data_IF_793390434810
#
_entry.id   IF_793390434810
#
_cell.length_a   1.000
_cell.length_b   1.000
_cell.length_c   1.000
_cell.angle_alpha   90.00
_cell.angle_beta   90.00
_cell.angle_gamma   90.00
#
_symmetry.space_group_name_H-M   'P 1'
#
loop_
_entity.id
_entity.type
_entity.pdbx_description
1 polymer ?
#
# COMPACT_ATOMS: atom_id res chain seq x y z
N UNK A 1 1.21 8.79 34.92
CA UNK A 1 1.85 7.92 33.30
C UNK A 1 1.06 8.71 32.58
N UNK A 2 2.30 8.54 31.83
CA UNK A 2 2.06 8.96 31.08
C UNK A 2 1.61 7.70 29.46
N UNK A 3 0.37 7.66 29.15
CA UNK A 3 -0.48 6.51 28.16
C UNK A 3 0.73 6.36 26.80
N UNK A 4 1.32 4.82 27.07
CA UNK A 4 2.04 4.73 25.98
C UNK A 4 1.21 5.46 24.82
N UNK A 5 1.82 6.14 23.37
CA UNK A 5 1.25 6.53 22.33
C UNK A 5 0.60 4.74 21.91
N UNK A 6 -0.71 5.27 21.23
CA UNK A 6 -1.26 4.03 20.06
C UNK A 6 -0.75 4.29 18.80
N UNK A 7 -0.06 2.81 18.54
CA UNK A 7 0.33 2.78 17.08
C UNK A 7 -0.24 1.53 15.97
N UNK A 8 -0.64 1.80 15.12
CA UNK A 8 -0.97 0.20 14.12
C UNK A 8 0.58 -0.12 14.12
N UNK A 9 1.80 0.76 14.06
CA UNK A 9 3.17 0.11 13.57
C UNK A 9 4.14 0.59 13.98
N UNK A 10 5.18 0.38 14.71
CA UNK A 10 6.31 0.81 15.58
C UNK A 10 7.43 1.28 14.97
N UNK A 11 7.69 2.49 14.59
CA UNK A 11 9.23 2.14 13.53
C UNK A 11 10.08 2.26 13.98
N UNK A 12 10.08 2.20 15.66
CA UNK A 12 11.27 2.08 16.70
C UNK A 12 11.38 -0.22 16.79
N UNK A 13 10.78 -0.03 16.44
CA UNK A 13 10.59 -2.01 16.33
C UNK A 13 11.05 -2.68 14.65
N UNK A 14 11.67 -4.29 15.25
CA UNK A 14 11.89 -4.88 14.15
C UNK A 14 10.62 -5.40 13.32
N UNK A 15 10.24 -5.65 12.05
CA UNK A 15 9.34 -6.21 11.75
C UNK A 15 8.67 -7.50 12.37
N UNK A 16 9.54 -8.17 13.18
CA UNK A 16 9.23 -9.53 13.63
C UNK A 16 8.13 -9.33 15.02
N UNK A 17 9.56 -8.19 15.61
CA UNK A 17 8.34 -7.56 16.90
C UNK A 17 7.33 -7.20 16.41
N UNK A 18 6.99 -6.36 15.34
CA UNK A 18 6.02 -5.47 15.06
C UNK A 18 4.83 -7.04 14.91
N UNK A 19 4.71 -7.91 13.98
CA UNK A 19 4.23 -9.02 13.22
C UNK A 19 3.59 -9.72 14.90
N UNK A 20 4.61 -10.16 15.64
CA UNK A 20 4.23 -10.51 16.57
C UNK A 20 3.76 -10.33 17.72
N UNK A 21 4.02 -8.48 18.16
CA UNK A 21 3.61 -8.29 19.41
C UNK A 21 2.09 -6.93 19.22
N UNK A 22 2.76 -6.30 17.70
CA UNK A 22 1.73 -5.00 17.37
C UNK A 22 -0.09 -5.41 16.97
N UNK A 23 -0.84 -4.56 17.26
CA UNK A 23 -0.30 -3.29 17.22
C UNK A 23 -0.61 -2.69 18.63
N UNK A 24 0.06 -1.89 18.67
CA UNK A 24 0.46 -1.32 20.37
C UNK A 24 -0.28 -0.45 20.72
N UNK A 25 -0.96 -0.75 22.72
CA UNK A 25 -1.91 0.18 22.78
C UNK A 25 -3.11 1.20 22.25
N UNK A 26 -3.69 0.18 21.08
CA UNK A 26 -5.01 0.75 20.42
C UNK A 26 -6.29 0.24 21.39
N UNK A 27 -6.81 1.05 21.82
CA UNK A 27 -7.86 1.44 22.61
C UNK A 27 -9.06 0.49 22.16
N UNK A 28 -9.55 -0.40 23.32
CA UNK A 28 -10.36 -1.33 22.95
C UNK A 28 -11.66 -1.00 22.47
N UNK A 29 -12.44 0.40 22.37
CA UNK A 29 -13.25 0.51 21.47
C UNK A 29 -13.74 0.37 20.42
N UNK A 30 -14.95 0.17 20.04
CA UNK A 30 -15.30 -0.09 18.78
C UNK A 30 -15.77 1.42 18.09
N UNK A 31 -15.08 1.80 16.82
CA UNK A 31 -15.68 3.32 16.42
C UNK A 31 -16.18 2.41 15.15
N UNK A 32 -16.46 1.76 14.62
CA UNK A 32 -17.15 1.23 13.39
C UNK A 32 -18.47 2.03 13.34
N UNK A 33 -19.12 2.32 12.26
CA UNK A 33 -20.09 3.12 11.50
C UNK A 33 -21.28 1.72 11.71
N UNK A 34 -22.66 2.06 12.27
CA UNK A 34 -23.65 1.33 12.75
C UNK A 34 -24.63 1.60 11.79
N UNK A 35 -24.69 2.59 10.85
CA UNK A 35 -25.59 2.72 10.14
C UNK A 35 -25.58 1.97 8.74
N UNK A 36 -26.70 2.07 8.08
CA UNK A 36 -26.39 1.55 7.07
C UNK A 36 -25.66 2.03 6.01
N UNK A 37 -24.01 1.48 5.00
CA UNK A 37 -23.51 1.75 4.22
C UNK A 37 -24.29 2.34 2.76
N UNK A 38 -23.50 3.41 2.40
CA UNK A 38 -24.34 4.97 1.73
C UNK A 38 -23.23 4.35 0.21
N UNK A 39 -22.08 4.22 0.59
CA UNK A 39 -21.55 4.37 -0.74
C UNK A 39 -20.97 2.73 -1.04
N UNK A 40 -20.40 2.47 -2.21
CA UNK A 40 -19.94 1.13 -3.26
C UNK A 40 -18.60 1.21 -3.72
N UNK A 41 -18.07 0.28 -3.57
CA UNK A 41 -15.88 0.50 -3.52
C UNK A 41 -16.13 -1.30 -4.16
N UNK A 42 -15.91 -1.05 -5.39
CA UNK A 42 -15.31 -2.93 -6.10
C UNK A 42 -17.13 -3.64 -5.68
N UNK A 43 -17.57 -2.83 -6.22
CA UNK A 43 -19.14 -3.65 -5.90
C UNK A 43 -19.67 -4.09 -4.57
N UNK A 44 -18.53 -3.76 -3.56
CA UNK A 44 -18.69 -4.31 -2.08
C UNK A 44 -19.73 -2.54 -1.75
N UNK A 45 -20.87 -3.01 -0.14
CA UNK A 45 -20.96 -1.35 0.26
C UNK A 45 -19.86 -1.54 1.03
N UNK A 46 -19.75 0.12 1.30
CA UNK A 46 -19.00 0.78 2.10
C UNK A 46 -19.23 1.74 2.81
N UNK A 47 -18.77 2.25 4.34
CA UNK A 47 -19.70 3.20 5.16
C UNK A 47 -18.63 4.91 4.25
N UNK A 48 -17.50 4.54 4.27
CA UNK A 48 -16.63 5.99 3.54
C UNK A 48 -15.60 4.87 2.76
N UNK A 49 -15.00 4.86 1.13
CA UNK A 49 -14.59 4.67 0.79
C UNK A 49 -12.98 4.87 1.41
N UNK A 50 -12.10 5.04 2.52
CA UNK A 50 -11.23 5.64 2.71
C UNK A 50 -10.57 4.50 4.03
N UNK A 51 -9.38 4.23 3.90
CA UNK A 51 -8.56 3.04 4.50
C UNK A 51 -6.88 2.97 4.38
N UNK A 52 -6.80 1.65 5.09
CA UNK A 52 -5.09 1.81 5.11
C UNK A 52 -4.61 0.80 3.46
N UNK A 53 -3.30 1.57 3.48
CA UNK A 53 -3.02 0.72 2.39
C UNK A 53 -2.09 -0.39 2.44
N UNK A 54 -1.66 -1.38 1.62
CA UNK A 54 -0.33 -2.15 1.58
C UNK A 54 0.94 -1.83 2.60
N UNK A 55 0.93 -2.00 3.91
CA UNK A 55 2.62 -1.52 4.30
C UNK A 55 2.65 -2.18 6.02
N UNK A 56 1.71 -1.76 6.51
CA UNK A 56 1.71 -1.89 7.84
C UNK A 56 0.71 -2.53 8.61
N UNK A 57 0.28 -2.98 8.47
CA UNK A 57 -1.03 -4.21 8.98
C UNK A 57 -0.21 -5.61 8.74
N UNK A 58 0.60 -6.26 9.16
CA UNK A 58 0.82 -7.17 8.89
C UNK A 58 0.13 -8.81 8.99
N UNK A 59 -0.83 -8.68 10.66
CA UNK A 59 -1.28 -9.50 10.93
C UNK A 59 -3.08 -9.23 10.97
N UNK A 60 -3.96 -10.14 11.19
CA UNK A 60 -5.51 -9.68 11.23
C UNK A 60 -5.57 -9.31 12.53
N UNK A 61 -4.56 -8.85 13.40
CA UNK A 61 -4.45 -8.58 14.93
C UNK A 61 -4.29 -6.74 14.58
N UNK A 62 -3.84 -6.73 13.59
CA UNK A 62 -3.98 -5.21 12.67
C UNK A 62 -4.62 -4.67 12.00
N UNK A 63 -5.19 -5.51 11.12
CA UNK A 63 -6.55 -4.77 10.24
C UNK A 63 -8.06 -4.97 10.78
N UNK A 64 -7.92 -5.87 11.84
CA UNK A 64 -8.96 -5.46 12.89
C UNK A 64 -8.86 -4.80 13.73
N UNK A 65 -7.79 -4.10 14.48
CA UNK A 65 -7.84 -2.72 14.80
C UNK A 65 -7.94 -1.86 13.80
N UNK A 66 -7.57 -1.72 13.11
CA UNK A 66 -8.04 -0.59 11.56
C UNK A 66 -9.40 -0.42 11.60
N UNK A 67 -10.30 -1.59 11.43
CA UNK A 67 -11.56 -1.61 11.39
C UNK A 67 -12.28 -1.56 13.06
N UNK A 68 -12.00 -1.65 13.88
CA UNK A 68 -12.48 -0.98 14.70
C UNK A 68 -12.14 0.26 15.47
N UNK A 69 -11.13 1.12 14.60
CA UNK A 69 -11.02 2.23 14.39
C UNK A 69 -11.62 3.04 13.52
N UNK A 70 -12.40 2.28 13.22
CA UNK A 70 -13.11 3.64 12.08
C UNK A 70 -12.65 3.06 10.48
N UNK A 71 -11.76 2.51 10.06
CA UNK A 71 -11.57 2.48 8.62
C UNK A 71 -11.99 1.38 7.79
N UNK A 72 -12.84 1.68 6.65
CA UNK A 72 -13.65 0.65 5.99
C UNK A 72 -12.89 -0.15 4.89
N UNK A 73 -11.84 0.03 4.46
CA UNK A 73 -11.01 -0.28 3.56
C UNK A 73 -9.80 -0.62 3.71
N UNK A 74 -9.11 -1.84 4.05
CA UNK A 74 -8.53 -1.94 4.90
C UNK A 74 -7.38 -3.09 3.88
N UNK A 75 -6.28 -2.89 3.55
CA UNK A 75 -5.41 -3.59 3.46
C UNK A 75 -4.23 -4.28 4.09
N UNK A 76 -4.28 -5.86 3.88
CA UNK A 76 -3.50 -6.71 4.60
C UNK A 76 -2.05 -6.88 3.86
N UNK A 77 -0.95 -6.43 4.71
CA UNK A 77 0.47 -6.35 4.27
C UNK A 77 0.83 -7.03 3.02
N UNK A 78 1.19 -7.10 2.26
CA UNK A 78 1.35 -7.76 1.00
C UNK A 78 2.45 -8.79 1.46
N UNK A 79 1.98 -10.42 1.19
CA UNK A 79 2.25 -11.41 1.39
C UNK A 79 2.78 -12.66 -0.08
N UNK A 80 3.84 -13.67 0.24
CA UNK A 80 4.40 -14.24 -1.15
C UNK A 80 3.36 -15.95 -0.56
N UNK A 81 4.21 -16.04 -2.11
CA UNK A 81 3.72 -18.04 -2.10
C UNK A 81 4.55 -18.84 -0.69
N UNK A 82 5.70 -17.85 -0.21
CA UNK A 82 6.48 -18.33 0.46
C UNK A 82 6.96 -17.74 1.40
N UNK A 83 7.73 -18.58 2.57
CA UNK A 83 8.55 -17.63 3.62
C UNK A 83 9.41 -16.76 2.94
N UNK A 84 9.72 -15.17 3.08
CA UNK A 84 10.46 -14.16 2.89
C UNK A 84 10.78 -13.49 4.21
N UNK A 85 12.15 -13.21 4.34
CA UNK A 85 12.66 -12.31 5.42
C UNK A 85 12.35 -11.22 5.22
N UNK A 86 12.72 -10.20 6.27
CA UNK A 86 12.97 -8.89 6.20
C UNK A 86 13.90 -8.21 6.20
N UNK A 87 14.08 -7.41 5.55
CA UNK A 87 15.60 -6.28 5.21
C UNK A 87 15.94 -6.24 7.11
N UNK A 88 17.29 -6.28 6.88
CA UNK A 88 17.68 -5.75 8.62
C UNK A 88 16.98 -4.23 8.67
N UNK A 89 17.01 -4.41 10.21
CA UNK A 89 16.38 -2.94 11.29
C UNK A 89 17.73 -2.01 11.09
N UNK A 90 16.88 -0.93 11.35
CA UNK A 90 15.90 -0.61 10.73
C UNK A 90 14.66 -0.44 9.40
N UNK A 91 13.86 -0.23 9.12
CA UNK A 91 13.04 -0.68 8.05
C UNK A 91 12.51 0.63 7.87
N UNK A 92 12.51 2.03 8.89
CA UNK A 92 11.89 3.27 8.65
C UNK A 92 12.50 4.08 8.96
N UNK A 93 13.13 5.30 8.68
CA UNK A 93 13.48 6.29 8.64
C UNK A 93 13.06 7.85 8.43
N UNK A 94 12.74 8.72 9.60
CA UNK A 94 12.01 10.18 8.84
C UNK A 94 13.38 10.95 8.33
N UNK A 95 12.64 11.42 7.42
CA UNK A 95 13.70 12.01 6.03
C UNK A 95 13.60 13.42 6.21
N UNK A 96 14.49 14.38 6.17
CA UNK A 96 14.48 15.79 5.93
C UNK A 96 14.18 16.38 4.82
N UNK A 97 12.93 16.26 4.31
CA UNK A 97 12.16 16.83 3.31
C UNK A 97 11.73 17.95 3.55
N UNK A 98 11.47 19.41 2.94
CA UNK A 98 10.67 20.39 3.14
C UNK A 98 9.53 20.65 1.48
N UNK A 99 8.52 20.54 2.02
CA UNK A 99 7.39 20.33 1.38
C UNK A 99 7.22 19.47 -0.14
N UNK A 100 7.31 19.06 -1.43
CA UNK A 100 7.26 18.75 -2.47
C UNK A 100 8.71 17.80 -2.34
N UNK A 101 8.59 16.72 -2.65
CA UNK A 101 9.91 16.11 -3.07
C UNK A 101 9.39 15.46 -5.01
N UNK A 102 9.74 16.94 -5.53
CA UNK A 102 9.90 17.15 -6.95
C UNK A 102 10.43 15.98 -7.87
N UNK A 103 10.61 15.63 -8.80
CA UNK A 103 11.21 14.37 -9.61
C UNK A 103 12.81 15.62 -9.79
N UNK A 104 12.95 16.04 -9.73
CA UNK A 104 14.07 17.46 -9.82
C UNK A 104 14.74 17.20 -8.60
N UNK A 105 14.27 17.12 -6.80
CA UNK A 105 14.86 16.88 -5.82
C UNK A 105 15.18 15.62 -6.06
N UNK A 106 14.67 14.71 -6.34
CA UNK A 106 14.96 13.15 -5.92
C UNK A 106 16.30 12.78 -7.32
N UNK A 107 16.82 13.68 -7.89
CA UNK A 107 17.92 13.25 -7.97
C UNK A 107 19.35 13.44 -7.22
N UNK A 108 18.90 14.22 -6.27
CA UNK A 108 19.70 14.42 -5.09
C UNK A 108 19.57 13.17 -3.68
N UNK A 109 20.58 12.93 -3.39
CA UNK A 109 20.66 12.33 -1.95
C UNK A 109 19.40 12.94 -0.98
N UNK A 110 18.45 12.08 -0.29
CA UNK A 110 17.47 12.59 0.74
C UNK A 110 18.23 12.19 2.12
N UNK A 111 18.12 13.06 2.92
CA UNK A 111 19.21 12.76 3.93
C UNK A 111 17.57 12.49 5.10
N UNK A 112 18.36 11.18 5.80
CA UNK A 112 17.49 10.79 7.23
C UNK A 112 17.79 11.20 7.86
N UNK A 113 16.92 12.07 9.01
CA UNK A 113 16.54 12.27 10.57
C UNK A 113 16.87 11.35 11.65
N UNK A 114 17.24 11.43 12.69
CA UNK A 114 17.92 10.62 13.57
C UNK A 114 15.97 10.47 14.64
N UNK A 115 15.52 11.53 14.56
CA UNK A 115 14.28 11.22 15.63
C UNK A 115 12.74 11.31 14.43
N UNK A 116 12.00 11.05 14.83
CA UNK A 116 10.24 11.06 14.34
C UNK A 116 10.06 12.97 15.08
N UNK A 117 9.58 13.61 14.17
CA UNK A 117 8.78 14.91 14.98
C UNK A 117 7.60 14.41 15.79
N UNK A 118 6.99 15.23 16.45
CA UNK A 118 5.89 15.26 17.11
C UNK A 118 4.72 15.47 16.30
N UNK A 119 4.60 16.30 15.40
CA UNK A 119 3.86 16.75 14.53
C UNK A 119 4.27 15.91 13.21
N UNK A 120 3.37 15.20 12.80
CA UNK A 120 2.98 13.97 11.24
C UNK A 120 2.84 14.51 10.70
N UNK A 121 1.93 15.11 10.33
CA UNK A 121 1.04 15.78 9.03
C UNK A 121 1.93 16.41 8.09
N UNK A 122 3.73 17.01 8.05
CA UNK A 122 4.68 16.97 7.33
C UNK A 122 5.54 15.88 7.22
N UNK A 123 5.05 14.44 8.00
CA UNK A 123 6.41 13.55 8.00
C UNK A 123 6.52 13.09 6.54
N UNK A 124 7.65 12.95 6.35
CA UNK A 124 8.21 11.77 5.21
C UNK A 124 8.90 10.92 5.89
N UNK A 125 8.43 9.88 5.21
CA UNK A 125 9.60 8.61 5.75
C UNK A 125 10.13 7.72 4.58
N UNK A 126 11.19 7.23 4.69
CA UNK A 126 11.59 5.83 3.68
C UNK A 126 11.22 4.64 4.00
N UNK A 127 10.82 3.73 3.75
CA UNK A 127 10.50 2.44 4.43
C UNK A 127 11.51 1.10 3.50
N UNK A 128 11.87 0.44 3.86
CA UNK A 128 13.08 -0.75 3.39
C UNK A 128 12.79 -1.88 4.40
N UNK A 129 11.45 -2.69 3.78
CA UNK A 129 10.91 -4.07 4.65
C UNK A 129 11.82 -5.24 3.65
N UNK A 130 11.38 -4.98 2.16
CA UNK A 130 12.25 -6.03 1.50
C UNK A 130 11.02 -6.51 1.29
N UNK A 131 9.56 -6.66 1.60
CA UNK A 131 8.53 -7.32 1.31
C UNK A 131 8.42 -8.56 1.91
N UNK A 132 8.64 -8.60 3.48
CA UNK A 132 8.84 -9.89 3.86
C UNK A 132 7.46 -10.66 3.93
N UNK A 133 7.60 -11.29 4.35
CA UNK A 133 6.15 -12.42 4.54
C UNK A 133 6.38 -14.06 5.01
N UNK A 134 5.88 -14.16 6.14
CA UNK A 134 5.47 -15.61 6.75
C UNK A 134 5.20 -16.63 5.92
N UNK A 135 5.05 -17.89 5.61
CA UNK A 135 4.63 -18.78 4.97
C UNK A 135 3.38 -18.61 4.57
N UNK A 136 2.57 -19.43 3.45
CA UNK A 136 1.12 -19.86 3.46
C UNK A 136 0.71 -20.65 4.63
N UNK A 137 1.35 -21.46 5.10
CA UNK A 137 1.02 -21.86 6.48
C UNK A 137 0.70 -21.29 8.17
N UNK A 138 1.22 -19.91 7.68
CA UNK A 138 1.25 -18.97 9.04
C UNK A 138 0.23 -18.00 8.43
N UNK A 139 0.00 -17.49 7.07
CA UNK A 139 -1.05 -16.35 6.76
C UNK A 139 -1.92 -16.74 6.24
N UNK A 140 -2.03 -17.98 5.89
CA UNK A 140 -3.70 -18.06 5.84
C UNK A 140 -4.51 -18.22 6.61
N UNK A 141 -4.69 -18.79 7.98
CA UNK A 141 -5.27 -18.96 8.79
C UNK A 141 -5.50 -17.40 9.26
N UNK A 142 -4.50 -16.73 9.21
CA UNK A 142 -4.61 -15.68 9.73
C UNK A 142 -5.42 -14.72 8.97
N UNK A 143 -5.27 -14.60 7.96
CA UNK A 143 -5.74 -13.79 6.63
C UNK A 143 -7.50 -14.13 6.94
N UNK A 144 -7.88 -15.58 7.30
CA UNK A 144 -9.10 -15.99 7.32
C UNK A 144 -9.99 -15.33 8.67
N UNK A 145 -8.79 -14.75 9.43
CA UNK A 145 -9.09 -14.39 11.29
C UNK A 145 -9.78 -12.65 10.59
N UNK A 146 -8.77 -12.05 9.91
CA UNK A 146 -9.17 -10.86 9.10
C UNK A 146 -9.96 -10.16 8.06
N UNK A 147 -10.50 -11.60 7.33
CA UNK A 147 -11.68 -11.58 6.59
C UNK A 147 -12.62 -11.67 7.51
N UNK A 148 -12.89 -12.45 8.66
CA UNK A 148 -14.17 -12.34 9.17
C UNK A 148 -14.21 -11.23 9.98
N UNK A 149 -13.14 -10.47 10.41
CA UNK A 149 -12.89 -9.01 11.09
C UNK A 149 -13.37 -7.88 10.99
N UNK A 150 -13.51 -8.02 9.16
CA UNK A 150 -14.72 -6.76 8.91
C UNK A 150 -16.01 -6.82 9.04
N UNK A 151 -16.27 -5.55 9.51
CA UNK A 151 -17.70 -5.59 10.01
C UNK A 151 -18.77 -5.17 8.54
N UNK A 152 -19.85 -5.23 8.67
CA UNK A 152 -20.91 -4.45 7.83
C UNK A 152 -20.50 -2.87 7.45
N UNK A 153 -20.08 -2.88 5.68
CA UNK A 153 -19.87 -1.61 5.18
C UNK A 153 -17.86 -1.24 5.38
N UNK A 154 -17.93 -2.61 5.48
CA UNK A 154 -15.88 -2.91 5.50
C UNK A 154 -15.82 -3.85 4.32
N UNK A 155 -14.57 -3.58 4.34
CA UNK A 155 -13.71 -4.36 2.71
C UNK A 155 -12.22 -4.80 3.13
N UNK A 156 -11.78 -5.88 3.69
CA UNK A 156 -10.55 -6.27 3.60
C UNK A 156 -9.96 -6.62 1.87
N UNK A 157 -8.73 -6.32 1.63
CA UNK A 157 -8.19 -6.20 0.50
C UNK A 157 -6.79 -7.10 0.68
N UNK A 158 -6.73 -8.27 0.21
CA UNK A 158 -5.62 -9.01 0.19
C UNK A 158 -3.94 -8.64 -0.59
N UNK A 159 -3.03 -7.96 0.16
CA UNK A 159 -2.05 -7.76 -1.35
C UNK A 159 -1.32 -8.55 -1.28
N UNK A 160 -0.52 -9.22 -3.01
CA UNK A 160 0.17 -10.40 -2.70
C UNK A 160 1.64 -10.10 -3.86
N UNK A 161 2.37 -10.72 -3.46
CA UNK A 161 3.57 -10.66 -4.90
C UNK A 161 4.55 -11.64 -5.32
N UNK A 162 4.63 -11.95 -6.55
CA UNK A 162 5.41 -13.09 -6.82
C UNK A 162 6.90 -12.82 -6.38
N UNK A 163 7.63 -13.79 -5.94
CA UNK A 163 8.68 -14.00 -6.00
C UNK A 163 9.40 -14.68 -6.96
N UNK A 164 10.94 -14.42 -7.37
CA UNK A 164 11.46 -14.61 -8.01
C UNK A 164 12.75 -15.35 -7.37
N UNK A 165 12.77 -16.89 -7.76
CA UNK A 165 13.92 -17.57 -7.08
C UNK A 165 14.59 -17.95 -8.40
N UNK A 166 16.40 -17.77 -7.39
CA UNK A 166 17.33 -18.55 -8.45
C UNK A 166 17.08 -19.77 -9.66
N UNK A 167 17.38 -19.41 -10.97
CA UNK A 167 17.07 -20.55 -12.10
C UNK A 167 15.48 -20.51 -12.63
N UNK A 168 14.45 -19.52 -11.80
CA UNK A 168 13.20 -19.56 -11.87
C UNK A 168 13.10 -18.78 -13.38
N UNK A 169 11.96 -19.02 -14.33
CA UNK A 169 11.50 -18.69 -15.31
C UNK A 169 10.90 -17.39 -15.13
N UNK A 170 10.88 -16.48 -16.55
CA UNK A 170 9.51 -15.46 -16.27
C UNK A 170 8.39 -15.93 -15.95
N UNK A 171 7.93 -16.96 -16.58
CA UNK A 171 6.40 -17.69 -16.37
C UNK A 171 6.61 -17.67 -15.06
N UNK A 172 7.38 -18.63 -14.76
CA UNK A 172 7.39 -19.31 -13.13
C UNK A 172 7.04 -18.06 -12.12
N UNK A 173 7.73 -16.81 -12.39
CA UNK A 173 7.66 -15.46 -11.62
C UNK A 173 6.06 -15.32 -11.62
N UNK A 174 5.57 -15.03 -13.21
CA UNK A 174 4.63 -14.78 -13.38
C UNK A 174 2.87 -15.87 -12.29
N UNK A 175 3.16 -16.88 -12.38
CA UNK A 175 2.55 -18.02 -12.16
C UNK A 175 2.26 -18.18 -11.03
N UNK A 176 3.54 -17.24 -9.48
CA UNK A 176 3.64 -17.15 -8.48
C UNK A 176 2.91 -15.61 -7.85
N UNK A 177 2.39 -15.15 -8.78
CA UNK A 177 1.60 -14.33 -8.60
C UNK A 177 -0.08 -14.66 -8.48
N UNK A 178 0.14 -15.44 -9.65
CA UNK A 178 -1.34 -15.74 -9.52
C UNK A 178 -1.88 -16.99 -8.43
N UNK A 179 -0.71 -18.25 -7.88
CA UNK A 179 -0.41 -18.98 -7.02
C UNK A 179 -0.84 -17.88 -5.16
N UNK A 180 -0.42 -17.19 -5.43
CA UNK A 180 -0.59 -16.18 -3.68
C UNK A 180 -2.33 -15.66 -3.76
N UNK A 181 -2.40 -15.66 -5.37
CA UNK A 181 -3.77 -14.52 -5.35
C UNK A 181 -4.39 -15.54 -4.97
N UNK A 182 -4.48 -16.85 -5.64
CA UNK A 182 -5.41 -17.77 -5.51
C UNK A 182 -5.14 -18.00 -4.05
N UNK A 183 -4.06 -18.40 -3.22
CA UNK A 183 -4.56 -18.84 -1.35
C UNK A 183 -4.80 -17.46 -1.15
N UNK A 184 -4.94 -16.38 -1.50
CA UNK A 184 -5.85 -15.45 -0.53
C UNK A 184 -7.04 -15.36 -1.02
N UNK A 185 -7.70 -15.75 -2.06
CA UNK A 185 -9.01 -15.86 -2.60
C UNK A 185 -9.29 -17.34 -1.50
N UNK A 186 -8.78 -18.25 -1.72
CA UNK A 186 -9.72 -19.46 -0.55
C UNK A 186 -9.68 -19.54 1.21
N UNK A 187 -8.26 -18.66 1.24
CA UNK A 187 -8.34 -17.66 2.54
C UNK A 187 -10.29 -17.33 2.77
N UNK A 188 -11.06 -16.48 2.05
CA UNK A 188 -12.12 -15.82 1.83
C UNK A 188 -11.84 -14.17 1.39
N UNK A 189 -10.55 -13.80 1.34
CA UNK A 189 -10.40 -12.63 0.18
C UNK A 189 -11.29 -12.42 -1.08
N UNK A 190 -12.36 -11.22 -0.83
CA UNK A 190 -13.20 -10.86 -1.95
C UNK A 190 -12.48 -9.39 -2.78
N UNK A 191 -11.32 -9.22 -2.21
CA UNK A 191 -10.78 -8.42 -3.55
C UNK A 191 -8.78 -8.93 -3.04
N UNK A 192 -8.36 -8.98 -4.31
CA UNK A 192 -6.99 -9.18 -4.03
C UNK A 192 -5.81 -7.94 -5.03
N UNK A 193 -4.79 -7.70 -4.41
CA UNK A 193 -3.82 -6.14 -4.67
C UNK A 193 -3.10 -6.81 -5.34
N UNK A 194 -2.71 -6.70 -6.58
CA UNK A 194 -0.44 -7.17 -6.66
C UNK A 194 -0.02 -6.40 -6.66
N UNK A 195 0.59 -6.60 -6.03
CA UNK A 195 2.16 -5.23 -6.06
C UNK A 195 2.55 -5.63 -6.89
N UNK A 196 2.68 -4.93 -8.40
CA UNK A 196 3.45 -4.25 -9.27
C UNK A 196 4.61 -3.83 -9.51
N UNK A 197 4.79 -2.47 -8.21
CA UNK A 197 5.78 -1.96 -7.87
C UNK A 197 6.59 -1.87 -6.67
N UNK A 198 6.88 -2.99 -6.18
CA UNK A 198 7.70 -3.23 -5.06
C UNK A 198 9.54 -2.51 -5.38
N UNK A 199 9.84 -1.03 -4.90
CA UNK A 199 11.07 -0.67 -4.94
C UNK A 199 12.56 -1.72 -4.44
N UNK A 200 12.00 -2.20 -3.78
CA UNK A 200 12.95 -3.24 -2.77
C UNK A 200 13.30 -4.60 -3.84
N UNK A 201 12.93 -5.00 -4.57
CA UNK A 201 13.58 -6.23 -5.10
C UNK A 201 14.49 -5.78 -6.06
N UNK A 202 15.89 -5.48 -6.02
CA UNK A 202 16.91 -5.17 -6.63
C UNK A 202 17.39 -5.31 -7.44
N UNK A 203 17.22 -6.76 -7.73
CA UNK A 203 17.11 -7.63 -9.01
C UNK A 203 16.37 -7.75 -10.18
N UNK A 204 14.82 -7.26 -10.00
CA UNK A 204 14.35 -7.76 -10.21
C UNK A 204 13.40 -6.23 -11.88
N UNK A 205 14.01 -5.58 -11.50
CA UNK A 205 13.07 -3.90 -11.56
C UNK A 205 12.16 -3.74 -11.20
N UNK A 206 11.74 -2.75 -11.34
CA UNK A 206 9.77 -2.32 -10.92
C UNK A 206 9.21 -2.86 -12.11
N UNK A 207 8.48 -4.05 -12.12
CA UNK A 207 7.50 -5.12 -13.25
C UNK A 207 6.23 -4.01 -13.31
N UNK A 208 5.65 -2.94 -13.02
CA UNK A 208 4.93 -1.88 -13.12
C UNK A 208 5.00 -1.07 -14.56
N UNK A 209 6.63 -1.07 -15.05
CA UNK A 209 7.22 -0.71 -16.36
C UNK A 209 7.36 -1.19 -17.30
N UNK A 210 7.21 -2.86 -17.41
CA UNK A 210 7.46 -3.82 -18.18
C UNK A 210 5.51 -4.51 -18.75
N UNK A 211 5.07 -3.49 -19.86
CA UNK A 211 4.08 -3.82 -20.26
C UNK A 211 3.59 -5.37 -20.42
N UNK A 212 4.20 -6.19 -20.96
CA UNK A 212 4.14 -7.60 -21.18
C UNK A 212 3.95 -8.41 -19.76
N UNK A 213 5.02 -8.38 -19.09
CA UNK A 213 5.21 -8.42 -17.33
C UNK A 213 3.85 -8.16 -16.86
N UNK A 214 3.32 -6.97 -16.79
CA UNK A 214 2.17 -6.90 -16.20
C UNK A 214 0.76 -7.49 -17.05
N UNK A 215 1.16 -7.42 -17.93
CA UNK A 215 -0.31 -8.21 -18.70
C UNK A 215 -0.66 -9.71 -18.65
N UNK A 216 0.84 -10.69 -18.52
CA UNK A 216 0.65 -11.73 -18.00
C UNK A 216 0.32 -12.41 -16.86
N UNK A 217 1.05 -11.04 -15.56
CA UNK A 217 0.63 -11.21 -14.58
C UNK A 217 -0.82 -11.04 -14.41
N UNK A 218 -1.43 -9.99 -14.79
CA UNK A 218 -2.74 -9.42 -14.85
C UNK A 218 -3.87 -10.74 -15.02
N UNK A 219 -3.30 -11.55 -16.64
CA UNK A 219 -4.45 -12.71 -17.04
C UNK A 219 -4.11 -13.51 -16.41
N UNK A 220 -3.29 -14.47 -16.00
CA UNK A 220 -2.79 -15.49 -15.00
C UNK A 220 -3.50 -15.27 -13.47
N UNK A 221 -3.23 -14.34 -12.77
CA UNK A 221 -3.85 -13.85 -11.53
C UNK A 221 -5.50 -13.87 -11.79
N UNK A 222 -6.07 -13.24 -12.75
CA UNK A 222 -7.35 -13.38 -13.00
C UNK A 222 -8.06 -14.30 -13.60
N UNK A 223 -7.13 -15.65 -14.24
CA UNK A 223 -7.59 -16.75 -14.48
C UNK A 223 -7.98 -17.34 -12.89
N UNK A 224 -7.10 -17.42 -12.28
CA UNK A 224 -6.58 -18.16 -10.83
C UNK A 224 -8.02 -17.79 -10.09
N UNK A 225 -8.37 -16.34 -9.89
CA UNK A 225 -8.97 -15.89 -9.19
C UNK A 225 -10.80 -15.94 -9.33
N UNK A 226 -10.84 -16.20 -10.75
CA UNK A 226 -12.05 -15.90 -11.23
C UNK A 226 -12.82 -14.82 -10.97
N UNK A 227 -13.99 -14.56 -10.21
CA UNK A 227 -15.08 -13.19 -10.36
C UNK A 227 -14.19 -12.71 -9.30
N UNK A 228 -13.20 -12.61 -8.04
CA UNK A 228 -12.71 -12.10 -7.29
C UNK A 228 -12.26 -10.70 -8.20
N UNK A 229 -12.42 -9.33 -6.95
CA UNK A 229 -11.74 -8.35 -7.85
C UNK A 229 -9.91 -8.34 -7.67
N UNK A 230 -9.67 -8.13 -8.99
CA UNK A 230 -8.09 -7.82 -9.04
C UNK A 230 -7.70 -6.29 -9.03
N UNK A 231 -7.14 -5.74 -8.52
CA UNK A 231 -6.27 -4.92 -8.50
C UNK A 231 -5.23 -4.58 -8.10
N UNK A 232 -4.03 -3.49 -9.32
CA UNK A 232 -3.03 -3.75 -9.54
C UNK A 232 -2.57 -2.42 -8.89
N UNK A 233 -1.43 -2.53 -7.86
CA UNK A 233 -0.64 -1.50 -7.36
C UNK A 233 0.75 -1.33 -8.28
N UNK A 234 1.02 0.05 -8.69
CA UNK A 234 1.53 0.64 -9.29
C UNK A 234 2.26 1.65 -9.01
N UNK A 235 3.51 2.32 -9.29
CA UNK A 235 4.67 3.36 -9.24
C UNK A 235 3.87 4.17 -9.55
N UNK A 236 4.70 5.51 -9.43
CA UNK A 236 4.88 6.60 -10.01
C UNK A 236 5.29 6.50 -11.60
N UNK A 237 4.42 7.01 -12.89
CA UNK A 237 4.83 7.36 -14.34
C UNK A 237 5.45 8.58 -14.53
N UNK A 238 6.35 8.55 -14.78
CA UNK A 238 7.03 10.45 -15.08
C UNK A 238 5.93 10.80 -16.25
N UNK A 239 6.01 12.25 -16.12
CA UNK A 239 5.40 12.77 -17.48
C UNK A 239 5.92 12.10 -18.46
N UNK A 240 6.76 12.07 -18.61
CA UNK A 240 7.67 11.02 -20.18
C UNK A 240 7.27 10.03 -20.45
N UNK A 241 6.37 9.28 -19.60
CA UNK A 241 6.24 7.68 -19.28
C UNK A 241 4.36 7.84 -20.16
N UNK A 242 4.43 8.91 -19.95
CA UNK A 242 2.39 9.06 -20.78
C UNK A 242 2.28 7.45 -21.23
N UNK A 243 2.97 7.85 -22.60
CA UNK A 243 2.39 6.67 -23.38
C UNK A 243 2.63 5.36 -22.81
N UNK A 244 3.68 5.12 -22.30
CA UNK A 244 3.68 3.56 -21.59
C UNK A 244 2.61 3.44 -20.59
N UNK A 245 2.43 4.68 -19.67
CA UNK A 245 0.86 4.86 -18.52
C UNK A 245 -0.59 4.09 -19.51
N UNK A 246 -0.72 4.53 -20.67
CA UNK A 246 -1.97 4.66 -21.02
C UNK A 246 -1.98 3.14 -22.39
N UNK A 247 -0.40 2.69 -22.12
CA UNK A 247 -0.35 0.94 -23.07
C UNK A 247 -0.65 -0.04 -21.74
N UNK A 248 0.00 0.45 -20.53
CA UNK A 248 -0.27 -0.65 -19.81
C UNK A 248 -1.25 -0.84 -19.05
N UNK A 249 -2.10 0.56 -18.77
CA UNK A 249 -3.58 0.54 -18.38
C UNK A 249 -4.31 0.20 -19.45
N UNK A 250 -4.43 0.44 -20.86
CA UNK A 250 -5.22 -0.33 -22.08
C UNK A 250 -5.29 -1.88 -21.86
N UNK A 251 -3.68 -2.51 -21.89
CA UNK A 251 -3.85 -3.62 -21.55
C UNK A 251 -4.54 -4.81 -20.66
N UNK A 252 -4.75 -4.04 -19.69
CA UNK A 252 -5.17 -4.71 -18.34
C UNK A 252 -6.29 -4.09 -17.99
N UNK A 253 -7.41 -3.34 -18.38
CA UNK A 253 -8.25 -2.27 -18.54
C UNK A 253 -9.34 -3.97 -17.62
N UNK A 254 -9.58 -4.37 -19.11
CA UNK A 254 -10.77 -5.89 -18.94
C UNK A 254 -10.32 -6.80 -17.80
N UNK A 255 -9.31 -6.97 -17.03
CA UNK A 255 -8.72 -7.57 -16.04
C UNK A 255 -9.06 -7.58 -14.77
N UNK A 256 -8.91 -6.04 -14.31
CA UNK A 256 -9.12 -5.38 -13.47
C UNK A 256 -9.80 -4.55 -12.77
N UNK A 257 -10.40 -4.70 -11.46
CA UNK A 257 -11.16 -3.66 -11.38
C UNK A 257 -11.06 -2.30 -10.50
N UNK A 258 -9.95 -2.10 -10.30
CA UNK A 258 -8.65 -1.19 -9.54
C UNK A 258 -7.89 -1.16 -10.18
N UNK A 259 -6.75 -0.10 -10.27
CA UNK A 259 -5.41 0.37 -10.51
C UNK A 259 -5.56 1.24 -9.01
N UNK A 260 -4.42 1.02 -7.69
CA UNK A 260 -3.68 1.59 -6.97
C UNK A 260 -2.66 2.32 -7.04
N UNK A 261 -2.33 3.25 -7.11
CA UNK A 261 -1.35 4.22 -7.10
C UNK A 261 -1.42 5.37 -6.47
N UNK A 262 -0.01 6.01 -5.47
CA UNK A 262 1.06 5.34 -6.35
C UNK A 262 1.74 4.18 -4.67
N UNK A 263 2.93 3.73 -5.37
CA UNK A 263 3.72 3.07 -4.33
C UNK A 263 4.13 4.10 -3.32
N UNK A 264 5.34 4.10 -3.89
CA UNK A 264 6.23 5.22 -2.64
C UNK A 264 7.07 5.66 -4.59
N UNK A 265 7.75 7.00 -4.20
CA UNK A 265 8.86 7.38 -5.27
C UNK A 265 9.93 6.65 -4.26
N UNK A 266 11.36 6.37 -5.29
CA UNK A 266 12.62 5.72 -5.26
C UNK A 266 13.49 6.60 -5.18
N UNK A 267 14.46 6.79 -4.08
CA UNK A 267 14.82 7.82 -4.38
C UNK A 267 16.89 7.33 -3.19
N UNK A 268 17.78 7.77 -3.19
CA UNK A 268 19.01 7.65 -2.41
C UNK A 268 18.77 8.21 -1.30
N UNK A 269 18.93 7.54 -0.06
CA UNK A 269 18.51 7.69 1.06
C UNK A 269 20.45 7.68 2.00
N UNK A 270 20.35 8.90 2.62
CA UNK A 270 21.59 8.92 3.32
C UNK A 270 21.63 9.29 5.14
N UNK A 271 22.99 9.27 5.17
CA UNK A 271 22.96 10.20 6.75
C UNK A 271 23.21 11.14 6.84
N UNK A 272 23.43 11.71 8.08
CA UNK A 272 24.20 13.46 7.63
C UNK A 272 24.98 13.54 7.36
N UNK A 273 26.20 12.23 7.59
CA UNK A 273 27.44 12.49 6.76
C UNK A 273 27.60 12.10 5.39
N UNK A 274 26.42 11.53 4.74
CA UNK A 274 26.43 11.58 3.09
C UNK A 274 26.64 9.70 2.78
N UNK A 275 26.71 9.20 4.01
CA UNK A 275 26.63 7.45 3.68
C UNK A 275 25.48 6.79 3.68
N UNK A 276 25.21 5.71 3.46
CA UNK A 276 24.39 5.00 3.53
C UNK A 276 23.65 5.03 4.39
N UNK A 277 22.05 5.14 4.63
CA UNK A 277 21.46 5.65 5.92
C UNK A 277 21.08 4.32 6.42
N UNK A 278 20.24 3.30 5.68
CA UNK A 278 19.97 2.02 6.01
C UNK A 278 20.57 0.91 5.41
N UNK A 279 20.93 0.27 6.78
CA UNK A 279 22.35 -0.85 6.43
C UNK A 279 21.76 -2.32 5.85
N UNK A 280 22.84 -2.78 5.13
CA UNK A 280 22.43 -3.87 4.35
C UNK A 280 22.99 -3.74 2.44
N UNK A 281 23.56 -4.62 1.99
CA UNK A 281 24.06 -4.56 0.95
C UNK A 281 23.03 -4.26 -0.40
N UNK A 282 22.96 -3.28 -1.42
CA UNK A 282 21.77 -2.55 -2.02
C UNK A 282 20.99 -2.02 -1.36
N UNK A 283 21.14 -1.45 -0.63
CA UNK A 283 19.85 -0.46 0.65
C UNK A 283 20.28 1.10 0.11
N UNK A 284 21.47 1.37 -0.80
CA UNK A 284 21.33 3.07 -0.87
C UNK A 284 20.14 3.38 -1.28
N UNK A 285 19.42 2.85 -2.45
CA UNK A 285 17.69 3.47 -2.54
C UNK A 285 16.55 2.47 -2.19
N UNK A 286 15.57 3.30 -1.56
CA UNK A 286 14.68 3.19 -1.25
C UNK A 286 13.60 3.53 -1.34
N UNK A 287 11.98 3.30 -0.71
CA UNK A 287 10.91 3.84 -1.39
C UNK A 287 10.63 5.36 -0.27
N UNK A 288 10.54 6.16 -1.04
CA UNK A 288 9.86 7.17 -0.09
C UNK A 288 8.41 7.49 -0.04
N UNK A 289 7.92 7.92 0.54
CA UNK A 289 6.38 7.98 1.32
C UNK A 289 5.91 8.85 2.36
N UNK A 290 5.08 9.24 2.52
CA UNK A 290 4.46 10.70 3.66
C UNK A 290 4.10 11.93 2.67
N UNK A 291 4.17 12.65 3.49
CA UNK A 291 4.03 14.14 2.87
C UNK A 291 4.34 14.32 1.72
N UNK A 292 5.66 14.45 1.31
CA UNK A 292 6.31 14.61 0.12
C UNK A 292 5.80 14.41 -1.44
N UNK A 293 5.07 13.36 -0.89
CA UNK A 293 4.93 12.41 -2.11
C UNK A 293 3.30 12.80 -2.86
N UNK A 294 2.72 13.70 -2.12
CA UNK A 294 1.24 14.23 -1.96
C UNK A 294 1.09 14.35 -3.82
N UNK A 295 1.95 14.84 -4.03
CA UNK A 295 1.68 15.64 -5.31
C UNK A 295 1.94 14.14 -6.59
N UNK A 296 2.68 13.52 -6.51
CA UNK A 296 2.92 12.66 -7.68
C UNK A 296 1.42 11.39 -7.42
N UNK A 297 1.01 11.13 -6.12
CA UNK A 297 -0.75 10.50 -6.16
C UNK A 297 -1.41 10.93 -6.86
N UNK A 298 -1.46 12.30 -6.64
CA UNK A 298 -2.71 13.40 -7.01
C UNK A 298 -2.74 13.03 -8.57
N UNK A 299 -1.29 13.41 -9.08
CA UNK A 299 -1.02 13.42 -10.49
C UNK A 299 -1.57 12.26 -11.34
N UNK A 300 -1.23 11.34 -10.48
CA UNK A 300 -1.53 10.02 -10.96
C UNK A 300 -3.02 9.21 -11.30
N UNK A 301 -3.23 10.42 -9.69
CA UNK A 301 -4.80 9.41 -10.01
C UNK A 301 -5.69 10.59 -10.95
N UNK A 302 -5.26 11.89 -11.09
CA UNK A 302 -5.78 12.87 -12.16
C UNK A 302 -5.87 11.86 -13.69
N UNK A 303 -4.18 11.81 -14.30
CA UNK A 303 -4.15 10.66 -15.09
C UNK A 303 -4.81 9.75 -15.39
N UNK A 304 -4.94 9.07 -14.31
CA UNK A 304 -5.88 7.43 -14.60
C UNK A 304 -7.53 7.84 -14.76
N UNK A 305 -7.90 8.97 -13.93
CA UNK A 305 -9.27 9.48 -14.30
C UNK A 305 -9.25 10.08 -15.56
N UNK A 306 -8.26 10.40 -16.26
CA UNK A 306 -8.49 11.16 -17.84
C UNK A 306 -8.14 9.88 -18.68
N UNK A 307 -7.92 8.85 -18.73
CA UNK A 307 -8.00 8.11 -19.25
C UNK A 307 -9.14 7.08 -19.55
N UNK A 308 -9.42 6.95 -17.95
CA UNK A 308 -10.81 6.24 -17.55
C UNK A 308 -11.51 6.99 -18.75
N UNK A 309 -11.77 7.91 -18.26
CA UNK A 309 -12.88 8.66 -19.11
C UNK A 309 -12.73 8.85 -20.44
N UNK A 310 -11.80 9.23 -21.31
CA UNK A 310 -11.54 8.97 -22.42
C UNK A 310 -11.43 7.72 -23.28
N UNK A 311 -10.96 6.62 -22.73
CA UNK A 311 -11.18 5.24 -23.60
C UNK A 311 -12.65 4.69 -23.02
N UNK A 312 -13.36 4.87 -22.05
CA UNK A 312 -14.76 3.82 -21.16
C UNK A 312 -14.18 2.64 -20.55
N UNK A 313 -13.24 2.79 -20.14
CA UNK A 313 -12.37 1.82 -18.87
C UNK A 313 -13.47 2.29 -17.13
N UNK A 314 -13.79 0.73 -17.24
CA UNK A 314 -14.46 0.57 -15.82
C UNK A 314 -13.61 0.35 -14.71
N UNK A 315 -12.21 -0.09 -14.69
CA UNK A 315 -11.82 0.50 -13.07
C UNK A 315 -11.93 1.48 -12.57
N UNK A 316 -11.77 0.92 -10.92
CA UNK A 316 -12.23 2.28 -9.82
C UNK A 316 -10.50 2.66 -9.94
N UNK A 317 -10.24 3.73 -9.29
CA UNK A 317 -9.08 4.74 -8.53
C UNK A 317 -8.91 4.40 -7.36
N UNK A 318 -7.76 3.74 -6.82
CA UNK A 318 -7.33 3.76 -5.49
C UNK A 318 -6.17 4.86 -4.89
N UNK A 319 -6.82 5.91 -4.58
CA UNK A 319 -5.52 7.19 -4.52
C UNK A 319 -4.74 7.13 -3.54
N UNK A 320 -3.65 7.14 -3.38
CA UNK A 320 -2.48 6.31 -2.62
C UNK A 320 -1.24 7.55 -2.32
N UNK A 321 -0.74 8.53 -1.25
CA UNK A 321 0.48 8.73 -1.33
C UNK A 321 0.00 10.13 -0.74
N UNK A 322 1.25 9.97 0.50
CA UNK A 322 0.80 11.28 1.08
C UNK A 322 -0.45 11.62 1.67
N UNK A 323 -1.24 11.12 1.68
CA UNK A 323 -2.71 11.72 2.75
C UNK A 323 -2.40 11.23 4.14
N UNK A 324 -2.37 12.63 5.06
CA UNK A 324 -1.51 12.61 6.25
C UNK A 324 -2.77 13.91 7.15
N UNK A 325 -3.88 14.20 6.54
CA UNK A 325 -4.72 15.11 6.99
C UNK A 325 -6.18 14.79 6.52
N UNK A 326 -6.85 15.05 7.03
CA UNK A 326 -9.03 14.76 6.36
C UNK A 326 -8.88 15.56 5.13
N UNK A 327 -7.91 17.05 4.79
CA UNK A 327 -8.11 17.81 3.34
C UNK A 327 -8.09 17.19 2.50
N UNK A 328 -6.72 16.50 2.37
CA UNK A 328 -5.97 15.33 1.32
C UNK A 328 -6.72 14.66 1.02
N UNK A 329 -7.61 13.47 1.97
CA UNK A 329 -8.64 12.62 1.43
C UNK A 329 -10.01 13.53 0.46
N UNK A 330 -10.11 14.79 0.78
CA UNK A 330 -11.33 15.32 -0.03
C UNK A 330 -10.31 15.76 -1.35
N UNK A 331 -9.17 16.28 -1.65
CA UNK A 331 -8.48 16.71 -2.68
C UNK A 331 -8.38 15.38 -3.27
N UNK A 332 -7.71 14.19 -2.72
CA UNK A 332 -7.96 13.08 -3.99
C UNK A 332 -9.12 12.77 -4.18
N UNK A 333 -10.48 12.53 -4.00
CA UNK A 333 -11.80 11.95 -3.87
C UNK A 333 -11.98 13.36 -5.37
N UNK A 334 -11.59 14.82 -5.08
CA UNK A 334 -11.87 15.69 -6.28
C UNK A 334 -10.48 15.38 -7.74
N UNK A 335 -9.89 14.57 -6.92
CA UNK A 335 -8.83 14.36 -8.09
C UNK A 335 -9.28 13.64 -9.24
N UNK A 336 -10.57 12.51 -8.90
CA UNK A 336 -11.16 11.39 -9.19
C UNK A 336 -10.85 9.82 -8.56
N UNK A 337 -10.07 9.36 -7.18
CA UNK A 337 -10.38 8.67 -6.99
C UNK A 337 -11.82 7.96 -5.82
N UNK A 338 -11.88 7.19 -6.46
CA UNK A 338 -12.95 6.01 -6.29
C UNK A 338 -12.49 5.74 -4.56
N UNK A 339 -11.55 5.29 -3.87
CA UNK A 339 -11.27 5.47 -2.62
C UNK A 339 -9.92 5.81 -2.67
N UNK A 340 -9.52 5.61 -1.33
CA UNK A 340 -8.52 6.68 -0.85
C UNK A 340 -7.74 5.91 0.79
N UNK A 341 -6.32 5.71 -0.07
CA UNK A 341 -5.78 5.16 1.43
C UNK A 341 -4.85 5.63 1.45
N UNK A 342 -4.27 5.56 3.06
CA UNK A 342 -3.54 6.23 3.67
C UNK A 342 -2.08 5.21 4.29
N UNK A 343 -0.85 5.14 4.33
CA UNK A 343 0.17 4.53 4.93
C UNK A 343 0.43 4.90 6.05
N UNK A 344 1.78 5.90 6.11
CA UNK A 344 1.92 6.87 6.96
C UNK A 344 1.10 7.26 7.91
N UNK A 345 0.28 7.78 7.72
CA UNK A 345 -0.23 8.61 9.13
C UNK A 345 -1.31 7.17 9.94
N UNK A 346 -1.52 6.57 9.43
CA UNK A 346 -2.65 5.70 10.39
C UNK A 346 -1.15 4.91 11.47
N UNK A 347 0.16 4.73 11.07
CA UNK A 347 0.91 4.51 11.84
C UNK A 347 1.08 4.83 12.85
N UNK A 348 1.04 6.69 13.00
CA UNK A 348 1.36 6.83 14.21
C UNK A 348 -0.46 7.40 14.97
N UNK A 349 -1.51 8.06 14.45
CA UNK A 349 -2.39 8.26 14.56
C UNK A 349 -3.39 6.85 13.89
N UNK A 350 -4.10 5.76 14.68
CA UNK A 350 -4.83 4.88 14.57
C UNK A 350 -6.35 5.80 14.00
N UNK A 351 -6.49 6.62 14.82
CA UNK A 351 -8.06 7.31 14.37
C UNK A 351 -8.09 8.38 13.50
N UNK A 352 -7.12 8.08 12.51
CA UNK A 352 -6.83 8.98 11.62
C UNK A 352 -8.72 8.92 10.44
N UNK A 353 -9.09 7.55 10.69
CA UNK A 353 -10.27 7.89 9.63
C UNK A 353 -11.51 8.19 10.50
N UNK A 354 -11.55 8.53 11.77
CA UNK A 354 -12.17 9.08 12.19
C UNK A 354 -12.64 10.84 12.06
N UNK A 355 -10.94 11.39 12.00
CA UNK A 355 -10.59 12.68 12.25
C UNK A 355 -11.26 12.83 9.94
N UNK A 356 -10.80 12.28 9.64
CA UNK A 356 -11.82 12.25 7.99
C UNK A 356 -13.34 12.29 8.29
N UNK A 357 -13.88 11.15 8.80
CA UNK A 357 -15.62 10.86 8.92
C UNK A 357 -15.70 12.43 9.61
N UNK A 358 -15.23 12.96 10.49
CA UNK A 358 -15.97 13.72 11.02
C UNK A 358 -15.31 15.31 9.96
N UNK A 359 -14.52 15.53 9.41
CA UNK A 359 -14.57 16.64 8.09
C UNK A 359 -15.46 16.61 7.59
N UNK A 360 -16.43 15.25 7.12
CA UNK A 360 -17.11 15.73 6.50
C UNK A 360 -18.99 15.58 6.70
N UNK A 361 -18.68 15.89 7.73
CA UNK A 361 -20.17 16.30 8.50
C UNK A 361 -20.24 17.74 8.90
#
# INVERSE_FOLDING_TARGET
MMTAQPLLYDPHRTYDENYDTGPYNIDENDYREKSEPQETFLGFPVHLPFGVAAGTLPTSRHTNAAFRMGYDVVCYKTQRSSDFPSNPYPNVLPLDIDGDLTLEKLVDPVVAKEAFPEDITHLSITNSFGVPSRGPEVWFDDLKTAVAGAGAGQLLIMSVVGTIRPGETADEYYDDFAQSAKLAVDAGAKAVEVNLSCPNVASEGIVCYTPDAVLEICKRTKAAIGDTQLIIKVGYYKPEQQELLELIVGQVAEYVAAVSAINTLQGTIVDKDGNQALPGEGRSKSGICGASIKWAGLDMVRRLHALRQANGYNYEIIGVGGVMTPADYEEYRAAGADCVQAATAPMWNPKFALEVKESLT
#
